data_IF_096039514838
#
_entry.id   IF_096039514838
#
_cell.length_a   1.000
_cell.length_b   1.000
_cell.length_c   1.000
_cell.angle_alpha   90.00
_cell.angle_beta   90.00
_cell.angle_gamma   90.00
#
_symmetry.space_group_name_H-M   'P 1'
#
loop_
_entity.id
_entity.type
_entity.pdbx_description
1 polymer ?
#
# COMPACT_ATOMS: atom_id res chain seq x y z
N UNK A 1 9.28 -25.48 -25.10
CA UNK A 1 9.42 -24.37 -24.65
C UNK A 1 11.05 -24.73 -23.15
N UNK A 2 11.84 -23.97 -23.73
CA UNK A 2 13.13 -24.28 -22.81
C UNK A 2 12.43 -23.93 -21.11
N UNK A 3 12.68 -25.24 -19.90
CA UNK A 3 12.78 -25.32 -18.54
C UNK A 3 13.22 -23.95 -18.61
N UNK A 4 12.30 -23.46 -17.93
CA UNK A 4 12.62 -22.12 -16.93
C UNK A 4 13.42 -22.56 -16.04
N UNK A 5 14.97 -22.09 -15.94
CA UNK A 5 15.17 -22.31 -14.66
C UNK A 5 15.37 -22.12 -13.29
N UNK A 6 14.75 -23.17 -12.45
CA UNK A 6 14.21 -23.04 -11.17
C UNK A 6 15.02 -22.16 -10.29
N UNK A 7 14.73 -21.38 -9.45
CA UNK A 7 15.55 -20.90 -8.37
C UNK A 7 15.60 -21.60 -7.38
N UNK A 8 17.21 -21.27 -6.54
CA UNK A 8 17.30 -22.47 -5.88
C UNK A 8 17.36 -21.84 -4.20
N UNK A 9 16.93 -20.58 -4.01
CA UNK A 9 17.23 -20.01 -2.76
C UNK A 9 15.52 -20.27 -2.32
N UNK A 10 14.16 -20.28 -2.94
CA UNK A 10 13.11 -20.61 -2.68
C UNK A 10 11.99 -20.86 -3.13
N UNK A 11 10.95 -21.93 -2.63
CA UNK A 11 9.57 -22.28 -3.53
C UNK A 11 8.79 -21.49 -3.29
N UNK A 12 7.71 -21.45 -4.37
CA UNK A 12 6.13 -20.69 -4.13
C UNK A 12 5.68 -21.54 -3.01
N UNK A 13 5.02 -20.52 -2.32
CA UNK A 13 4.49 -21.31 -0.99
C UNK A 13 4.98 -21.76 -0.18
N UNK A 14 6.35 -21.86 -0.27
CA UNK A 14 7.02 -21.35 1.15
C UNK A 14 6.90 -19.86 2.16
N UNK A 15 6.56 -20.87 3.48
CA UNK A 15 6.71 -19.92 4.08
C UNK A 15 8.12 -19.61 5.01
N UNK A 16 8.59 -18.51 5.20
CA UNK A 16 9.87 -17.91 5.91
C UNK A 16 9.38 -16.23 6.95
N UNK A 17 10.49 -16.58 7.82
CA UNK A 17 10.59 -15.39 8.64
C UNK A 17 11.87 -14.41 7.79
N UNK A 18 11.75 -13.19 7.53
CA UNK A 18 12.31 -12.30 6.62
C UNK A 18 11.89 -10.78 7.44
N UNK A 19 13.97 -10.32 7.81
CA UNK A 19 13.78 -9.10 8.29
C UNK A 19 13.92 -8.12 6.65
N UNK A 20 13.19 -6.80 7.26
CA UNK A 20 13.15 -5.81 6.32
C UNK A 20 14.16 -5.00 6.00
N UNK A 21 14.42 -4.99 5.36
CA UNK A 21 16.00 -3.90 5.03
C UNK A 21 15.77 -2.97 4.52
N UNK A 22 15.34 -2.78 3.51
CA UNK A 22 14.94 -1.57 2.55
C UNK A 22 13.68 -1.45 1.73
N UNK A 23 13.59 -0.43 1.59
CA UNK A 23 12.26 -0.36 0.18
C UNK A 23 12.93 -0.51 -1.08
N UNK A 24 11.91 -1.36 -1.60
CA UNK A 24 11.85 -0.67 -3.29
C UNK A 24 11.22 0.26 -3.70
N UNK A 25 11.39 1.08 -4.77
CA UNK A 25 10.58 1.95 -5.28
C UNK A 25 9.16 1.54 -5.71
N UNK A 26 8.40 2.49 -4.80
CA UNK A 26 6.78 2.49 -4.93
C UNK A 26 6.08 1.59 -3.66
N UNK A 27 7.40 1.07 -2.75
CA UNK A 27 7.24 0.66 -1.47
C UNK A 27 6.68 -0.29 -0.96
N UNK A 28 7.36 -1.19 -1.52
CA UNK A 28 7.40 -2.63 -1.39
C UNK A 28 8.91 -2.92 -0.31
N UNK A 29 8.46 -3.49 0.84
CA UNK A 29 10.12 -4.08 1.39
C UNK A 29 10.36 -4.73 0.80
N UNK A 30 12.10 -4.94 0.93
CA UNK A 30 13.08 -5.55 0.65
C UNK A 30 13.67 -6.61 1.80
N UNK A 31 13.53 -7.69 1.65
CA UNK A 31 14.49 -8.77 2.63
C UNK A 31 15.35 -9.21 1.97
N UNK A 32 16.59 -9.78 2.24
CA UNK A 32 17.47 -10.40 1.51
C UNK A 32 17.99 -11.90 2.29
N UNK A 33 17.80 -12.90 0.64
CA UNK A 33 18.50 -13.83 1.36
C UNK A 33 19.96 -14.27 1.63
N UNK A 34 21.22 -14.28 1.84
CA UNK A 34 22.32 -14.17 1.60
C UNK A 34 22.83 -15.57 1.74
N UNK A 35 23.82 -15.98 0.41
CA UNK A 35 24.09 -17.21 0.66
C UNK A 35 25.52 -17.11 -0.14
N UNK A 36 26.77 -18.43 -0.18
CA UNK A 36 27.82 -18.08 -0.53
C UNK A 36 27.69 -17.70 -2.25
N UNK A 37 26.39 -18.39 -2.98
CA UNK A 37 26.29 -17.98 -4.52
C UNK A 37 25.78 -16.50 -4.56
N UNK A 38 25.95 -15.82 -3.63
CA UNK A 38 25.06 -14.38 -3.65
C UNK A 38 23.84 -13.60 -3.03
N UNK A 39 23.23 -12.72 -3.42
CA UNK A 39 22.11 -12.45 -2.54
C UNK A 39 20.75 -12.37 -3.69
N UNK A 40 20.03 -12.83 -2.83
CA UNK A 40 18.70 -12.62 -3.08
C UNK A 40 17.85 -12.23 -2.90
N UNK A 41 16.73 -11.36 -3.70
CA UNK A 41 16.01 -10.50 -3.06
C UNK A 41 14.49 -10.87 -3.12
N UNK A 42 13.44 -10.79 -1.71
CA UNK A 42 12.58 -10.92 -1.69
C UNK A 42 11.61 -9.77 -1.72
N UNK A 43 10.39 -9.07 -2.07
CA UNK A 43 9.81 -8.31 -2.29
C UNK A 43 8.68 -8.59 -1.15
N UNK A 44 8.46 -7.54 -0.23
CA UNK A 44 7.31 -7.93 0.81
C UNK A 44 6.49 -7.09 0.48
N UNK A 45 5.42 -6.56 0.37
CA UNK A 45 4.63 -5.42 0.11
C UNK A 45 3.59 -5.38 1.72
N UNK A 46 3.03 -4.46 1.80
CA UNK A 46 3.00 -3.89 3.31
C UNK A 46 3.55 -3.84 4.52
N UNK A 47 5.02 -3.99 4.71
CA UNK A 47 5.98 -4.07 5.41
C UNK A 47 6.51 -2.91 5.35
N UNK A 48 7.79 -2.45 6.96
CA UNK A 48 8.56 -1.13 6.48
C UNK A 48 9.90 -1.88 7.14
N UNK A 49 10.71 -1.06 6.57
CA UNK A 49 12.39 -1.39 7.42
C UNK A 49 12.62 -1.24 8.15
N UNK A 50 13.41 -2.11 8.44
CA UNK A 50 13.53 -2.87 10.34
C UNK A 50 12.64 -4.20 10.83
N UNK A 51 11.53 -4.52 10.33
CA UNK A 51 10.64 -5.38 10.43
C UNK A 51 10.99 -6.85 10.58
N UNK A 52 11.04 -7.63 11.77
CA UNK A 52 11.18 -9.00 11.91
C UNK A 52 9.49 -9.22 11.05
N UNK A 53 9.22 -10.37 9.87
CA UNK A 53 7.93 -10.56 9.53
C UNK A 53 7.42 -11.93 8.79
N UNK A 54 6.48 -12.76 9.12
CA UNK A 54 6.34 -14.43 8.39
C UNK A 54 5.54 -13.59 6.91
N UNK A 55 6.09 -14.34 6.25
CA UNK A 55 5.91 -13.89 5.16
C UNK A 55 5.41 -15.53 4.15
N UNK A 56 4.78 -15.64 2.83
CA UNK A 56 4.34 -16.62 2.26
C UNK A 56 5.18 -16.00 0.97
N UNK A 57 6.22 -16.71 -0.04
CA UNK A 57 6.96 -16.49 -1.30
C UNK A 57 5.09 -17.05 -2.47
N UNK A 58 4.66 -16.24 -3.10
CA UNK A 58 3.50 -16.02 -4.16
C UNK A 58 3.67 -16.20 -5.37
N UNK A 59 5.12 -16.06 -5.31
CA UNK A 59 5.97 -15.75 -6.86
C UNK A 59 7.57 -15.84 -6.59
N UNK A 60 8.30 -17.11 -7.43
CA UNK A 60 9.74 -17.28 -7.13
C UNK A 60 10.35 -17.02 -8.85
N UNK A 61 10.81 -15.87 -9.18
CA UNK A 61 11.54 -15.90 -10.25
C UNK A 61 13.81 -16.41 -10.08
N UNK A 62 13.82 -16.20 -11.19
CA UNK A 62 15.41 -16.79 -11.11
C UNK A 62 15.92 -15.67 -10.46
N UNK A 63 15.62 -14.62 -10.20
CA UNK A 63 16.42 -13.11 -9.72
C UNK A 63 16.09 -12.88 -8.43
N UNK A 64 14.38 -13.00 -8.36
CA UNK A 64 13.73 -12.25 -6.84
C UNK A 64 12.84 -13.28 -7.18
N UNK A 65 12.18 -13.23 -5.77
CA UNK A 65 10.44 -13.56 -5.16
C UNK A 65 9.61 -12.25 -4.99
N UNK A 66 8.51 -12.87 -4.90
CA UNK A 66 7.40 -11.98 -4.76
C UNK A 66 6.74 -12.44 -3.27
N UNK A 67 6.67 -11.88 -1.81
CA UNK A 67 6.36 -12.75 -0.94
C UNK A 67 4.43 -12.18 -0.37
N UNK A 68 4.20 -12.56 -0.08
CA UNK A 68 2.57 -12.39 0.91
C UNK A 68 2.99 -11.94 2.53
N UNK A 69 2.65 -10.96 2.76
CA UNK A 69 2.38 -10.74 4.47
C UNK A 69 1.72 -11.41 5.34
N UNK A 70 2.00 -11.99 6.05
CA UNK A 70 1.33 -12.94 6.94
C UNK A 70 0.99 -12.34 8.06
N UNK A 71 2.36 -12.28 8.79
CA UNK A 71 2.24 -11.03 9.95
C UNK A 71 3.68 -10.44 10.37
N UNK A 72 3.37 -9.47 11.40
CA UNK A 72 4.77 -8.95 11.69
C UNK A 72 5.07 -9.63 12.96
N UNK A 73 5.91 -10.20 13.45
CA UNK A 73 6.48 -10.86 14.41
C UNK A 73 7.77 -9.88 15.38
N UNK A 74 8.40 -8.86 15.03
CA UNK A 74 8.68 -7.64 15.82
C UNK A 74 8.83 -6.65 14.73
N UNK A 75 7.87 -5.25 15.40
CA UNK A 75 8.07 -4.02 14.68
C UNK A 75 9.41 -3.67 14.66
N UNK A 76 9.06 -2.28 13.57
CA UNK A 76 10.32 -1.60 13.24
C UNK A 76 10.45 -0.58 14.95
N UNK A 77 12.15 -0.40 14.82
CA UNK A 77 11.92 0.72 16.09
C UNK A 77 12.24 1.99 15.35
N UNK A 78 12.02 2.35 14.32
CA UNK A 78 11.43 3.33 13.29
C UNK A 78 9.90 3.53 13.22
N UNK A 79 9.00 2.84 13.90
CA UNK A 79 7.28 2.92 13.57
C UNK A 79 6.96 3.78 14.58
N UNK A 80 6.04 4.71 14.35
CA UNK A 80 5.40 5.27 14.47
C UNK A 80 4.06 5.32 14.91
N UNK A 81 3.52 5.50 15.80
CA UNK A 81 1.66 5.53 15.85
C UNK A 81 1.09 6.76 15.18
N UNK A 82 0.08 6.51 14.28
CA UNK A 82 -0.14 7.46 14.10
C UNK A 82 -2.17 7.50 14.20
N UNK A 83 -2.30 8.41 14.18
CA UNK A 83 -4.20 8.50 14.43
C UNK A 83 -5.09 8.54 13.30
N UNK A 84 -4.26 7.95 12.45
CA UNK A 84 -5.28 7.82 10.71
C UNK A 84 -5.88 6.06 10.94
N UNK A 85 -6.45 5.95 10.05
CA UNK A 85 -6.74 4.71 9.72
C UNK A 85 -5.77 4.04 8.51
N UNK A 86 -5.42 2.81 8.97
CA UNK A 86 -4.56 2.22 7.98
C UNK A 86 -5.33 2.39 6.42
N UNK A 87 -4.66 2.42 5.21
CA UNK A 87 -4.98 2.50 4.16
C UNK A 87 -4.42 1.83 3.02
N UNK A 88 -4.60 1.30 1.62
CA UNK A 88 -3.76 0.92 0.90
C UNK A 88 -2.94 1.97 0.23
N UNK A 89 -3.58 3.42 -0.01
CA UNK A 89 -2.61 4.37 -0.49
C UNK A 89 -1.59 4.67 -0.07
N UNK A 90 -1.11 4.46 1.65
CA UNK A 90 0.09 4.53 2.15
C UNK A 90 0.80 4.09 2.77
N UNK A 91 1.64 3.57 2.04
CA UNK A 91 2.90 2.43 2.65
C UNK A 91 3.57 2.95 3.72
N UNK A 92 3.74 4.27 3.83
CA UNK A 92 4.84 4.95 4.60
C UNK A 92 4.46 5.31 5.78
N UNK A 93 3.16 5.90 5.84
CA UNK A 93 2.09 6.25 7.21
C UNK A 93 2.92 5.93 8.60
N UNK A 94 3.19 4.83 8.67
CA UNK A 94 3.81 4.74 10.12
C UNK A 94 5.44 4.82 10.19
N UNK A 95 5.85 5.69 9.13
CA UNK A 95 7.29 5.89 9.50
C UNK A 95 7.37 7.55 9.71
N UNK A 96 8.44 8.11 10.31
CA UNK A 96 8.58 9.57 10.53
C UNK A 96 8.91 10.05 8.68
N UNK A 97 8.90 11.50 8.72
CA UNK A 97 8.47 11.96 7.23
C UNK A 97 10.20 12.16 6.94
N UNK A 98 10.89 12.22 7.39
CA UNK A 98 12.51 11.99 7.31
C UNK A 98 12.93 10.94 6.67
N UNK A 99 12.26 9.56 7.35
CA UNK A 99 12.71 8.20 7.03
C UNK A 99 11.71 8.26 5.54
N UNK A 100 11.30 9.10 5.70
CA UNK A 100 9.76 8.94 4.36
C UNK A 100 10.86 9.50 3.16
N UNK A 101 10.96 10.23 3.24
CA UNK A 101 12.03 11.30 2.34
C UNK A 101 13.34 10.48 1.75
N UNK A 102 14.16 9.73 2.67
CA UNK A 102 15.25 9.09 2.56
C UNK A 102 14.87 7.89 2.12
N UNK A 103 14.14 6.91 2.27
CA UNK A 103 13.86 6.04 1.41
C UNK A 103 13.20 6.29 -0.03
N UNK A 104 12.55 7.52 -0.08
CA UNK A 104 11.63 7.38 -1.37
C UNK A 104 12.74 8.39 -2.25
N UNK A 105 13.99 9.18 -2.02
CA UNK A 105 15.04 9.32 -2.45
C UNK A 105 16.07 7.96 -2.84
N UNK A 106 16.52 7.45 -2.29
CA UNK A 106 17.37 6.30 -2.40
C UNK A 106 16.19 5.68 -3.43
N UNK A 107 15.35 5.22 -2.76
CA UNK A 107 14.77 3.67 -3.93
C UNK A 107 15.04 4.46 -5.22
N UNK A 108 14.95 5.65 -5.38
CA UNK A 108 14.89 6.55 -6.52
C UNK A 108 16.03 6.46 -7.58
N UNK A 109 17.19 7.24 -6.52
CA UNK A 109 18.53 6.99 -6.99
C UNK A 109 19.05 5.41 -7.55
N UNK A 110 18.51 4.68 -6.64
CA UNK A 110 18.80 3.27 -7.10
C UNK A 110 17.93 2.39 -8.47
N UNK A 111 16.70 3.20 -8.50
CA UNK A 111 16.13 2.86 -9.62
C UNK A 111 16.69 3.44 -11.12
N UNK A 112 17.25 4.53 -11.18
CA UNK A 112 17.65 5.32 -12.17
C UNK A 112 19.39 4.88 -12.49
N UNK A 113 20.35 4.37 -11.16
CA UNK A 113 21.54 3.83 -11.48
C UNK A 113 21.17 2.23 -12.11
N UNK A 114 20.66 1.26 -11.16
CA UNK A 114 20.25 0.10 -11.88
C UNK A 114 19.55 0.05 -12.83
N UNK A 115 18.73 0.47 -13.50
CA UNK A 115 17.49 -0.14 -14.17
C UNK A 115 17.62 1.30 -15.62
N UNK A 116 17.85 2.59 -15.16
CA UNK A 116 18.13 3.34 -16.29
C UNK A 116 19.38 3.36 -16.21
N UNK A 117 20.46 2.76 -15.78
CA UNK A 117 21.71 2.69 -16.20
C UNK A 117 23.09 4.39 -15.96
N UNK A 118 22.09 5.45 -15.35
CA UNK A 118 22.67 5.95 -15.04
C UNK A 118 23.72 6.75 -14.94
N UNK A 119 24.97 6.38 -14.81
CA UNK A 119 26.04 6.96 -14.42
C UNK A 119 26.11 8.07 -13.33
N UNK A 120 27.04 8.19 -12.18
CA UNK A 120 27.24 9.34 -11.24
C UNK A 120 25.73 9.98 -11.11
N UNK A 121 24.88 9.70 -11.14
CA UNK A 121 23.44 9.75 -10.56
C UNK A 121 23.06 11.25 -9.21
N UNK A 122 24.16 10.49 -8.33
CA UNK A 122 24.19 11.93 -7.57
C UNK A 122 24.93 12.86 -7.66
N UNK A 123 25.48 13.22 -8.53
CA UNK A 123 26.04 14.48 -9.11
C UNK A 123 24.69 15.12 -9.87
N UNK A 124 23.76 14.47 -10.55
CA UNK A 124 22.74 14.41 -11.12
C UNK A 124 21.46 15.07 -10.41
N UNK A 125 21.30 14.56 -8.88
CA UNK A 125 20.99 14.59 -8.16
C UNK A 125 20.54 16.45 -7.97
N UNK A 126 19.86 17.32 -7.75
CA UNK A 126 19.81 18.48 -7.42
C UNK A 126 19.08 18.83 -5.85
N UNK A 127 18.20 18.31 -5.39
CA UNK A 127 17.18 18.07 -4.50
C UNK A 127 15.96 17.30 -4.11
N UNK A 128 15.32 17.53 -3.03
CA UNK A 128 14.48 16.51 -2.89
C UNK A 128 13.21 17.40 -1.96
N UNK A 129 12.31 17.67 -3.28
CA UNK A 129 10.99 19.16 -2.66
C UNK A 129 10.21 17.80 -1.94
N UNK A 130 10.36 18.41 -0.57
CA UNK A 130 9.56 17.94 0.38
C UNK A 130 7.69 18.68 0.00
N UNK A 131 6.69 18.16 0.85
CA UNK A 131 5.52 18.55 1.35
C UNK A 131 5.74 19.65 1.90
N UNK A 132 4.81 20.96 1.82
CA UNK A 132 4.58 21.80 3.02
C UNK A 132 3.80 21.06 4.40
N UNK A 133 2.74 20.04 3.48
CA UNK A 133 2.07 19.76 4.51
C UNK A 133 2.35 18.10 4.96
N UNK A 134 2.49 17.35 5.62
CA UNK A 134 2.67 15.72 5.92
C UNK A 134 1.48 15.29 5.77
N UNK A 135 0.45 15.30 6.23
CA UNK A 135 -1.45 15.27 6.07
C UNK A 135 -2.21 16.10 5.64
N UNK A 136 -3.48 15.98 5.21
CA UNK A 136 -4.29 16.18 4.78
C UNK A 136 -4.20 17.34 3.08
N UNK A 137 -3.07 16.55 2.48
CA UNK A 137 -2.18 17.31 1.45
C UNK A 137 -3.24 17.44 0.02
N UNK A 138 -3.76 16.06 -0.15
CA UNK A 138 -4.52 15.75 -1.20
C UNK A 138 -5.76 16.97 -1.65
N UNK A 139 -5.93 17.62 -2.83
CA UNK A 139 -6.90 18.02 -3.33
C UNK A 139 -8.46 17.25 -3.74
N UNK A 140 -7.97 16.31 -4.29
CA UNK A 140 -8.76 14.91 -4.84
C UNK A 140 -8.79 13.89 -4.02
N UNK A 141 -9.95 13.03 -4.01
CA UNK A 141 -10.21 11.94 -3.42
C UNK A 141 -11.16 11.23 -3.89
N UNK A 142 -11.14 9.67 -4.80
CA UNK A 142 -11.95 8.79 -5.05
C UNK A 142 -11.82 7.77 -4.16
N UNK A 143 -13.29 7.38 -3.52
CA UNK A 143 -13.44 6.53 -2.62
C UNK A 143 -14.48 5.79 -3.72
N UNK A 144 -14.32 3.98 -3.05
CA UNK A 144 -15.01 2.98 -4.01
C UNK A 144 -15.85 2.63 -3.33
N UNK A 145 -16.94 2.61 -3.71
CA UNK A 145 -18.33 2.12 -3.48
C UNK A 145 -18.16 0.53 -3.74
N UNK A 146 -18.07 -0.96 -2.81
CA UNK A 146 -18.62 -2.36 -3.26
C UNK A 146 -19.52 -2.78 -2.44
N UNK A 147 -20.60 -3.59 -3.27
CA UNK A 147 -21.08 -4.83 -2.15
C UNK A 147 -20.35 -5.90 -1.68
N UNK A 148 -19.24 -5.76 -1.89
CA UNK A 148 -18.24 -6.52 -0.69
C UNK A 148 -17.44 -6.08 0.07
N UNK A 149 -17.44 -6.41 1.37
CA UNK A 149 -16.21 -5.97 2.87
C UNK A 149 -15.84 -6.95 2.61
N UNK A 150 -14.52 -6.84 4.13
CA UNK A 150 -13.32 -7.99 4.65
C UNK A 150 -13.66 -7.82 6.08
N UNK A 151 -14.40 -9.34 6.05
CA UNK A 151 -14.44 -9.15 8.12
C UNK A 151 -12.95 -9.62 8.60
N UNK A 152 -12.14 -8.41 9.19
CA UNK A 152 -10.75 -8.64 10.18
C UNK A 152 -10.57 -9.47 10.88
N UNK A 153 -11.86 -9.83 11.57
CA UNK A 153 -11.90 -11.23 12.54
C UNK A 153 -12.33 -12.31 11.67
N UNK A 154 -12.82 -12.73 10.65
CA UNK A 154 -12.91 -14.40 10.09
C UNK A 154 -12.48 -14.08 9.09
N UNK A 155 -11.29 -12.94 8.70
CA UNK A 155 -10.82 -13.27 7.54
C UNK A 155 -10.94 -13.71 6.04
N UNK A 156 -12.32 -13.48 5.94
CA UNK A 156 -13.07 -13.61 4.78
C UNK A 156 -13.76 -12.16 4.15
N UNK A 157 -14.27 -12.69 3.16
CA UNK A 157 -15.68 -11.34 2.33
C UNK A 157 -16.80 -11.54 3.33
N UNK A 158 -17.56 -10.56 3.10
CA UNK A 158 -18.85 -10.43 3.67
C UNK A 158 -19.41 -9.85 2.62
N UNK A 159 -20.87 -9.81 1.95
CA UNK A 159 -21.82 -9.12 1.95
C UNK A 159 -22.23 -7.29 2.62
N UNK A 160 -21.40 -6.67 1.74
CA UNK A 160 -21.58 -5.67 2.97
C UNK A 160 -21.45 -4.41 1.89
N UNK A 161 -22.44 -3.16 2.34
CA UNK A 161 -22.62 -2.01 1.93
C UNK A 161 -20.94 -1.02 2.19
N UNK A 162 -19.89 -1.05 1.37
CA UNK A 162 -18.96 -0.07 1.99
C UNK A 162 -18.62 0.86 0.89
N UNK A 163 -17.90 1.90 1.78
CA UNK A 163 -17.86 3.22 0.75
C UNK A 163 -16.14 3.47 1.31
N UNK A 164 -15.54 3.81 1.04
CA UNK A 164 -13.99 3.76 1.14
C UNK A 164 -12.77 3.52 0.46
N UNK A 165 -11.82 2.97 0.49
CA UNK A 165 -10.91 2.21 -0.69
C UNK A 165 -10.92 0.36 -0.52
N UNK A 166 -10.51 0.67 -1.95
CA UNK A 166 -10.83 -1.03 -2.26
C UNK A 166 -9.31 -1.57 -1.30
N UNK A 167 -9.72 -2.40 -1.40
CA UNK A 167 -8.55 -3.69 -0.62
C UNK A 167 -7.28 -3.49 -1.04
N UNK A 168 -6.21 -3.69 -0.40
CA UNK A 168 -4.55 -4.27 -1.69
C UNK A 168 -4.58 -5.43 -1.98
N UNK A 169 -4.67 -5.63 -3.38
CA UNK A 169 -4.37 -6.97 -4.05
C UNK A 169 -6.01 -7.62 -4.45
N UNK A 170 -7.36 -6.91 -4.05
CA UNK A 170 -8.33 -7.40 -4.27
C UNK A 170 -9.46 -6.29 -4.69
N UNK A 171 -9.57 -6.27 -6.14
CA UNK A 171 -9.86 -4.61 -6.80
C UNK A 171 -11.74 -4.87 -6.55
N UNK A 172 -11.66 -5.65 -6.50
CA UNK A 172 -13.34 -5.98 -6.08
C UNK A 172 -13.91 -5.66 -4.66
N UNK A 173 -13.27 -5.96 -3.72
CA UNK A 173 -13.65 -5.64 -1.86
C UNK A 173 -13.36 -4.46 -1.96
N UNK A 174 -14.46 -4.01 -0.81
CA UNK A 174 -14.19 -2.31 -0.21
C UNK A 174 -13.77 -2.27 1.39
N UNK A 175 -12.82 -1.86 1.59
CA UNK A 175 -13.01 -1.44 3.30
C UNK A 175 -13.68 0.18 3.79
N UNK A 176 -14.37 -0.22 4.46
CA UNK A 176 -15.11 0.90 4.51
C UNK A 176 -14.06 2.18 5.40
N UNK A 177 -13.90 3.39 5.41
CA UNK A 177 -13.02 4.29 5.84
C UNK A 177 -14.10 5.17 6.91
N UNK A 178 -14.00 4.62 7.80
CA UNK A 178 -14.87 5.24 9.24
C UNK A 178 -14.30 5.94 10.44
N UNK A 179 -12.72 6.25 9.97
CA UNK A 179 -11.77 7.11 10.43
C UNK A 179 -11.28 7.97 9.37
N UNK A 180 -10.62 8.85 9.74
CA UNK A 180 -9.71 9.83 8.75
C UNK A 180 -8.53 9.16 8.67
N UNK A 181 -8.25 9.40 7.14
CA UNK A 181 -7.15 8.20 6.38
C UNK A 181 -5.62 9.62 6.65
N UNK A 182 -6.17 10.59 7.24
CA UNK A 182 -4.38 11.18 6.55
C UNK A 182 -4.38 12.19 5.56
N UNK A 183 -5.22 12.00 4.59
CA UNK A 183 -4.79 11.82 3.18
C UNK A 183 -5.53 13.19 2.65
N UNK A 184 -6.51 13.18 2.60
CA UNK A 184 -7.70 14.28 2.56
C UNK A 184 -8.48 15.44 3.67
N UNK A 185 -9.39 16.05 3.23
CA UNK A 185 -9.88 17.08 4.25
C UNK A 185 -10.46 16.05 5.16
N UNK A 186 -10.40 16.43 6.56
CA UNK A 186 -10.49 15.84 8.00
C UNK A 186 -12.07 16.01 7.71
N UNK A 187 -12.66 16.73 7.74
CA UNK A 187 -14.63 17.28 7.89
C UNK A 187 -15.05 16.42 6.60
N UNK A 188 -14.32 16.45 5.75
CA UNK A 188 -15.03 15.27 4.76
C UNK A 188 -14.97 13.74 4.74
N UNK A 189 -13.71 13.14 4.93
CA UNK A 189 -13.49 12.35 5.49
C UNK A 189 -14.24 11.75 6.99
N UNK A 190 -14.69 12.78 7.40
CA UNK A 190 -15.53 12.32 8.85
C UNK A 190 -17.04 11.99 8.77
N UNK A 191 -17.26 12.52 7.82
CA UNK A 191 -18.70 12.50 6.91
C UNK A 191 -18.94 11.26 5.93
N UNK A 192 -18.29 10.72 5.57
CA UNK A 192 -18.15 9.51 4.54
C UNK A 192 -19.28 8.51 5.04
N UNK A 193 -19.32 8.03 6.73
CA UNK A 193 -20.41 7.06 7.54
C UNK A 193 -21.72 7.82 6.98
N UNK A 194 -21.88 9.02 6.84
CA UNK A 194 -23.31 9.53 6.56
C UNK A 194 -23.69 9.78 5.18
N UNK A 195 -22.64 9.75 4.73
CA UNK A 195 -22.56 9.76 2.99
C UNK A 195 -23.05 8.57 2.79
N UNK A 196 -22.48 7.17 3.44
CA UNK A 196 -22.68 5.97 3.11
C UNK A 196 -24.19 5.17 3.54
N UNK A 197 -24.55 5.42 4.85
CA UNK A 197 -25.96 5.38 5.26
C UNK A 197 -26.88 6.18 4.28
N UNK A 198 -27.32 7.42 3.58
CA UNK A 198 -27.74 8.26 2.76
C UNK A 198 -27.61 7.51 1.64
N UNK A 199 -26.93 6.85 1.08
CA UNK A 199 -26.90 5.94 0.20
C UNK A 199 -27.40 4.21 0.05
N UNK A 200 -27.44 3.93 1.44
CA UNK A 200 -27.78 2.87 1.55
C UNK A 200 -29.41 3.17 1.68
N UNK A 201 -30.11 4.30 2.53
CA UNK A 201 -31.30 4.50 2.38
C UNK A 201 -31.93 4.86 1.20
N UNK A 202 -31.45 5.10 0.21
CA UNK A 202 -32.18 5.52 -1.01
C UNK A 202 -32.21 4.05 -2.03
N UNK A 203 -31.89 2.70 -1.13
CA UNK A 203 -32.32 1.42 -1.70
C UNK A 203 -31.24 1.44 -2.89
N UNK A 204 -30.71 1.94 -3.80
CA UNK A 204 -30.05 1.39 -4.36
C UNK A 204 -28.30 0.53 -4.19
N UNK A 205 -28.39 -0.02 -5.01
CA UNK A 205 -27.14 -0.85 -4.83
C UNK A 205 -25.75 -0.75 -5.12
N UNK A 206 -24.57 -0.72 -3.98
CA UNK A 206 -23.43 -0.61 -4.59
C UNK A 206 -23.02 -1.47 -5.35
N UNK A 207 -21.70 -1.21 -6.28
CA UNK A 207 -21.05 -1.97 -7.64
C UNK A 207 -20.48 -2.88 -6.91
N UNK A 208 -21.12 -4.32 -7.52
CA UNK A 208 -20.60 -5.74 -7.00
C UNK A 208 -19.45 -5.91 -8.20
N UNK A 209 -18.42 -5.57 -8.09
CA UNK A 209 -16.95 -5.91 -8.69
C UNK A 209 -17.17 -7.37 -9.76
N UNK A 210 -17.19 -8.17 -9.62
CA UNK A 210 -17.31 -9.81 -10.10
C UNK A 210 -18.30 -9.71 -10.74
N UNK A 211 -19.72 -9.28 -10.52
CA UNK A 211 -21.10 -9.60 -11.24
C UNK A 211 -21.37 -8.36 -12.37
N UNK A 212 -20.36 -7.52 -12.05
CA UNK A 212 -20.25 -6.06 -12.89
C UNK A 212 -21.87 -5.58 -12.92
N UNK A 213 -22.90 -5.09 -11.38
CA UNK A 213 -23.91 -4.72 -11.49
C UNK A 213 -23.69 -3.91 -10.34
N UNK A 214 -24.42 -2.77 -10.03
CA UNK A 214 -24.83 -2.14 -9.05
C UNK A 214 -25.14 -0.46 -9.93
N UNK A 215 -24.88 0.53 -9.08
CA UNK A 215 -25.96 1.89 -9.00
C UNK A 215 -24.42 2.80 -8.33
N UNK A 216 -23.93 2.56 -7.70
CA UNK A 216 -23.49 3.48 -6.69
C UNK A 216 -21.48 2.75 -7.00
N UNK A 217 -20.92 3.24 -7.34
CA UNK A 217 -19.42 3.21 -8.26
C UNK A 217 -18.34 3.72 -8.04
N UNK A 218 -18.44 5.51 -7.46
CA UNK A 218 -17.34 5.79 -7.19
C UNK A 218 -17.92 7.20 -6.32
N UNK A 219 -17.33 7.55 -4.95
CA UNK A 219 -17.76 8.87 -4.75
C UNK A 219 -16.56 9.89 -5.23
N UNK A 220 -16.98 10.54 -5.50
CA UNK A 220 -15.78 11.71 -6.40
C UNK A 220 -15.59 13.16 -5.35
N UNK A 221 -14.60 13.50 -5.06
CA UNK A 221 -15.06 14.75 -4.03
C UNK A 221 -13.28 15.75 -4.39
N UNK A 222 -13.68 16.86 -4.69
CA UNK A 222 -12.52 17.94 -4.70
C UNK A 222 -12.25 19.05 -4.10
N UNK A 223 -10.86 18.92 -3.61
CA UNK A 223 -11.00 20.72 -2.67
C UNK A 223 -10.16 21.81 -3.09
N UNK A 224 -10.24 22.71 -3.15
CA UNK A 224 -10.10 24.11 -3.61
C UNK A 224 -8.90 24.50 -2.18
N UNK A 225 -7.58 24.52 -2.11
CA UNK A 225 -7.26 25.04 -0.99
C UNK A 225 -7.06 26.72 -0.96
N UNK A 226 -7.25 27.53 -2.12
CA UNK A 226 -7.18 28.82 -1.98
C UNK A 226 -8.89 29.17 -1.52
N UNK A 227 -9.19 28.69 -2.18
CA UNK A 227 -11.08 29.15 -1.51
C UNK A 227 -11.67 27.91 -0.28
N UNK A 228 -10.98 26.77 -0.13
CA UNK A 228 -11.68 25.99 0.70
C UNK A 228 -13.69 25.93 0.57
N UNK A 229 -13.39 25.58 -0.71
CA UNK A 229 -14.83 24.95 -1.61
C UNK A 229 -14.04 23.37 -1.96
N UNK A 230 -15.27 22.74 -1.02
CA UNK A 230 -15.16 21.01 -1.78
C UNK A 230 -16.56 20.85 -2.92
#
# INVERSE_FOLDING_TARGET
MPRRERNKFVKKNQVLELKIEDYAFGGKGIARIHSEDGSFVIFVPNTLPGQLVKAQINKSSKNYAEAKLIDVLAPSEDEVEVPYQDIPGAPYIQLPIELQHKYKKESTLSLFKKIGKVENIEALFDEFVSSPNVFHYRNKMEYGFSAIGYDRVTKRDKDEFTLGFKRRGVWWMGDNLDKDSGLFDKQMEDNLKNIRQYCIDSGLDPWHGPKRVGFFRYFVVRKSFKTNEL
#
